data_IF_647402089269
#
_entry.id   IF_647402089269
#
_cell.length_a   1.000
_cell.length_b   1.000
_cell.length_c   1.000
_cell.angle_alpha   90.00
_cell.angle_beta   90.00
_cell.angle_gamma   90.00
#
_symmetry.space_group_name_H-M   'P 1'
#
loop_
_entity.id
_entity.type
_entity.pdbx_description
1 polymer ?
#
# COMPACT_ATOMS: atom_id res chain seq x y z
N UNK A 1 9.09 19.41 -12.16
CA UNK A 1 10.79 20.06 -12.45
C UNK A 1 11.44 19.38 -13.12
N UNK A 2 12.91 19.61 -13.37
CA UNK A 2 13.72 18.99 -13.79
C UNK A 2 13.52 17.52 -13.28
N UNK A 3 14.04 16.58 -13.65
CA UNK A 3 13.91 14.90 -13.31
C UNK A 3 14.77 14.50 -12.54
N UNK A 4 15.88 15.41 -12.37
CA UNK A 4 16.95 15.12 -10.85
C UNK A 4 16.20 16.12 -10.06
N UNK A 5 15.57 16.89 -10.32
CA UNK A 5 15.31 17.78 -8.76
C UNK A 5 13.82 16.81 -8.04
N UNK A 6 13.00 16.72 -8.76
CA UNK A 6 12.23 15.54 -8.38
C UNK A 6 12.47 14.19 -7.56
N UNK A 7 13.65 13.98 -8.16
CA UNK A 7 14.44 12.53 -8.05
C UNK A 7 14.92 12.62 -5.98
N UNK A 8 14.75 13.78 -5.30
CA UNK A 8 15.12 14.50 -3.98
C UNK A 8 14.13 14.51 -3.41
N UNK A 9 12.89 14.44 -3.74
CA UNK A 9 11.48 14.70 -3.09
C UNK A 9 11.38 13.37 -2.52
N UNK A 10 10.80 12.95 -1.15
CA UNK A 10 10.55 11.84 -0.67
C UNK A 10 9.03 11.73 -1.11
N UNK A 11 8.39 10.70 -2.11
CA UNK A 11 7.03 10.13 -2.56
C UNK A 11 6.02 9.29 -1.73
N UNK A 12 4.65 9.74 -1.42
CA UNK A 12 4.20 9.15 -1.22
C UNK A 12 4.27 7.63 -1.48
N UNK A 13 3.92 6.84 -0.53
CA UNK A 13 3.82 5.13 -0.87
C UNK A 13 2.93 4.90 -2.19
N UNK A 14 3.52 4.37 -3.78
CA UNK A 14 3.04 4.24 -4.77
C UNK A 14 1.89 2.85 -4.76
N UNK A 15 1.52 2.15 -3.45
CA UNK A 15 0.60 1.30 -3.80
C UNK A 15 -0.19 0.89 -2.20
N UNK A 16 -1.21 0.34 -2.22
CA UNK A 16 -1.56 0.04 -0.92
C UNK A 16 -0.42 -0.93 0.05
N UNK A 17 0.00 -2.03 -0.40
CA UNK A 17 0.57 -2.78 -0.07
C UNK A 17 1.96 -1.94 0.65
N UNK A 18 2.32 -1.27 -0.68
CA UNK A 18 3.78 -0.42 0.44
C UNK A 18 3.49 0.31 1.60
N UNK A 19 2.03 0.87 1.34
CA UNK A 19 1.61 1.69 2.40
C UNK A 19 1.20 0.73 3.67
N UNK A 20 0.62 -0.39 3.70
CA UNK A 20 0.82 -1.26 4.83
C UNK A 20 1.54 -2.00 5.33
N UNK A 21 2.77 -1.95 4.45
CA UNK A 21 4.52 -2.29 5.05
C UNK A 21 5.18 -1.21 5.73
N UNK A 22 4.89 -0.08 5.16
CA UNK A 22 5.59 1.31 6.14
C UNK A 22 4.43 0.82 7.14
N UNK A 23 3.50 1.12 7.07
CA UNK A 23 3.07 0.91 8.58
C UNK A 23 3.11 -0.26 9.56
N UNK A 24 3.30 -0.73 9.42
CA UNK A 24 3.58 -2.33 9.81
C UNK A 24 5.09 -2.07 10.59
N UNK A 25 6.46 -1.88 9.93
CA UNK A 25 7.64 -1.06 10.05
C UNK A 25 7.53 0.20 11.05
N UNK A 26 6.99 0.94 10.58
CA UNK A 26 6.79 2.45 11.16
C UNK A 26 5.57 2.69 12.45
N UNK A 27 5.50 1.29 13.27
CA UNK A 27 3.90 1.75 13.91
C UNK A 27 4.20 2.14 15.44
N UNK A 28 5.16 2.77 16.11
CA UNK A 28 5.95 3.20 16.88
C UNK A 28 4.97 4.39 17.29
N UNK A 29 4.80 5.64 16.22
CA UNK A 29 4.19 6.85 16.66
C UNK A 29 2.85 6.47 16.65
N UNK A 30 1.93 5.40 16.59
CA UNK A 30 0.91 5.18 16.71
C UNK A 30 0.48 4.80 18.13
N UNK A 31 1.42 3.68 18.35
CA UNK A 31 0.80 3.28 20.11
C UNK A 31 1.61 3.53 21.06
N UNK A 32 2.67 5.02 20.44
CA UNK A 32 2.41 5.86 21.86
C UNK A 32 1.78 6.31 22.41
N UNK A 33 1.62 6.05 24.06
CA UNK A 33 0.48 6.75 24.71
C UNK A 33 -0.91 5.74 24.14
N UNK A 34 -0.80 4.62 23.92
CA UNK A 34 -2.21 3.39 23.87
C UNK A 34 -3.54 3.85 23.01
N UNK A 35 -3.16 4.55 22.57
CA UNK A 35 -3.93 4.99 21.21
C UNK A 35 -4.63 3.68 20.28
N UNK A 36 -3.55 3.51 19.85
CA UNK A 36 -3.33 2.12 19.12
C UNK A 36 -2.77 0.77 20.07
N UNK A 37 -3.83 0.13 19.56
CA UNK A 37 -2.83 -1.34 20.35
C UNK A 37 -2.05 -2.21 18.82
N UNK A 38 -1.12 -3.05 19.35
CA UNK A 38 -0.19 -3.96 18.21
C UNK A 38 -1.52 -5.07 17.35
N UNK A 39 -2.71 -5.19 18.12
CA UNK A 39 -3.44 -6.37 17.86
C UNK A 39 -4.66 -5.77 16.92
N UNK A 40 -4.92 -4.29 17.15
CA UNK A 40 -5.38 -3.69 16.53
C UNK A 40 -5.09 -3.13 14.89
N UNK A 41 -3.84 -2.79 14.66
CA UNK A 41 -3.08 -2.28 13.46
C UNK A 41 -2.73 -3.84 12.45
N UNK A 42 -2.28 -4.80 13.70
CA UNK A 42 -2.29 -6.09 13.13
C UNK A 42 -3.47 -6.79 12.18
N UNK A 43 -4.06 -6.38 13.07
CA UNK A 43 -5.61 -6.65 12.35
C UNK A 43 -6.58 -6.10 10.82
N UNK A 44 -5.97 -5.06 11.41
CA UNK A 44 -6.41 -4.15 10.06
C UNK A 44 -5.40 -4.30 8.92
N UNK A 45 -4.42 -4.24 9.16
CA UNK A 45 -3.04 -4.77 7.62
C UNK A 45 -3.85 -5.86 7.53
N UNK A 46 -3.88 -7.00 8.45
CA UNK A 46 -4.83 -8.16 7.57
C UNK A 46 -5.88 -8.11 6.70
N UNK A 47 -7.30 -7.55 7.26
CA UNK A 47 -8.42 -6.95 6.53
C UNK A 47 -7.97 -6.71 5.38
N UNK A 48 -6.79 -5.30 5.03
CA UNK A 48 -6.63 -4.60 3.92
C UNK A 48 -5.57 -5.34 3.27
N UNK A 49 -4.73 -6.36 3.05
CA UNK A 49 -4.20 -7.53 2.70
C UNK A 49 -5.21 -8.09 1.88
N UNK A 50 -6.26 -8.63 2.21
CA UNK A 50 -7.23 -9.27 1.56
C UNK A 50 -8.11 -8.31 0.72
N UNK A 51 -8.30 -7.46 0.64
CA UNK A 51 -8.70 -6.54 -0.47
C UNK A 51 -7.37 -6.37 -1.39
N UNK A 52 -6.15 -6.53 -1.25
CA UNK A 52 -5.11 -5.88 -1.72
C UNK A 52 -4.69 -7.40 -2.80
N UNK A 53 -4.81 -8.64 -2.50
CA UNK A 53 -5.13 -9.65 -2.85
C UNK A 53 -6.04 -10.18 -3.74
N UNK A 54 -7.54 -9.76 -3.83
CA UNK A 54 -8.36 -9.70 -4.57
C UNK A 54 -8.20 -8.81 -5.77
N UNK A 55 -7.67 -7.71 -5.33
CA UNK A 55 -7.63 -6.82 -6.67
C UNK A 55 -6.33 -7.11 -7.85
N UNK A 56 -5.43 -7.65 -6.78
CA UNK A 56 -4.42 -8.41 -7.52
C UNK A 56 -4.74 -9.51 -8.26
N UNK A 57 -5.40 -10.71 -8.27
CA UNK A 57 -5.90 -11.77 -8.53
C UNK A 57 -6.89 -11.56 -9.42
N UNK A 58 -7.75 -10.48 -9.89
CA UNK A 58 -8.73 -10.22 -10.79
C UNK A 58 -8.23 -9.33 -12.01
N UNK A 59 -8.20 -9.76 -13.08
CA UNK A 59 -7.99 -9.41 -14.40
C UNK A 59 -8.70 -7.90 -14.41
N UNK A 60 -8.02 -6.80 -14.86
CA UNK A 60 -8.47 -5.32 -15.34
C UNK A 60 -9.42 -5.79 -16.41
N UNK A 61 -10.50 -4.91 -16.14
CA UNK A 61 -11.11 -4.95 -17.96
C UNK A 61 -10.25 -3.95 -18.94
N UNK A 62 -8.65 -3.42 -18.41
CA UNK A 62 -7.68 -2.58 -18.99
C UNK A 62 -6.56 -3.68 -20.07
N UNK A 63 -6.57 -4.55 -19.22
CA UNK A 63 -5.97 -5.78 -19.20
C UNK A 63 -6.45 -6.31 -20.53
N UNK A 64 -8.10 -6.35 -20.59
CA UNK A 64 -8.53 -7.27 -21.96
C UNK A 64 -8.31 -6.23 -22.94
N UNK A 65 -8.05 -4.91 -22.65
CA UNK A 65 -8.07 -3.79 -23.92
C UNK A 65 -6.40 -3.48 -24.38
N UNK A 66 -5.48 -4.02 -23.43
CA UNK A 66 -4.13 -4.06 -23.79
C UNK A 66 -3.85 -5.34 -24.84
N UNK A 67 -3.84 -6.48 -23.66
CA UNK A 67 -4.02 -7.92 -23.97
C UNK A 67 -4.98 -8.71 -25.05
N UNK A 68 -5.86 -8.90 -25.34
CA UNK A 68 -6.57 -9.51 -25.70
C UNK A 68 -6.59 -9.73 -27.62
N UNK A 69 -6.20 -9.03 -28.32
CA UNK A 69 -5.76 -8.98 -29.83
C UNK A 69 -4.28 -9.13 -30.05
N UNK A 70 -3.41 -9.98 -29.07
CA UNK A 70 -2.15 -9.74 -28.86
C UNK A 70 -1.42 -10.56 -29.56
#
# INVERSE_FOLDING_TARGET
LAPEEDSKIPAPAASLEEALEALDKDREFLTRGGVFSNDMIDSYIALKMEEVTIFRMTTHPVEFQMYYSL
#
